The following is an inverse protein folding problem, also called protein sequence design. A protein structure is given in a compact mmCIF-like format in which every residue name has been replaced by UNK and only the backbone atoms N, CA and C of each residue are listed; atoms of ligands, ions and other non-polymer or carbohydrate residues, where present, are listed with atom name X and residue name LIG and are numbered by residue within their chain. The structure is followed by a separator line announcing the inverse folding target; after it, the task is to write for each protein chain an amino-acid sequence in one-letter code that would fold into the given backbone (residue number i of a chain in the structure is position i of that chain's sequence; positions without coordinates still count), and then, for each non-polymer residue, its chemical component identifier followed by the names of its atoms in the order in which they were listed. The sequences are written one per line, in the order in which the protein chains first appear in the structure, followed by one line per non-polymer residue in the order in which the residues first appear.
data_IF_036958614041
#
_entry.id   IF_036958614041
#
_cell.length_a   1.000
_cell.length_b   1.000
_cell.length_c   1.000
_cell.angle_alpha   90.00
_cell.angle_beta   90.00
_cell.angle_gamma   90.00
#
_symmetry.space_group_name_H-M   'P 1'
#
loop_
_entity.id
_entity.type
_entity.pdbx_description
1 polymer ?
#
# COMPACT_ATOMS: atom_id res chain seq x y z
N UNK A 1 -11.80 -10.28 28.55
CA UNK A 1 -12.76 -9.02 27.98
C UNK A 1 -13.36 -9.18 26.52
N UNK A 2 -14.18 -9.43 26.03
CA UNK A 2 -14.54 -9.12 24.93
C UNK A 2 -13.70 -7.73 24.05
N UNK A 3 -12.37 -7.38 23.58
CA UNK A 3 -11.94 -6.67 22.27
C UNK A 3 -12.92 -6.43 21.59
N UNK A 4 -13.77 -5.10 21.72
CA UNK A 4 -14.49 -4.18 20.90
C UNK A 4 -13.80 -4.13 19.57
N UNK A 5 -13.67 -5.06 18.49
CA UNK A 5 -13.24 -4.11 17.22
C UNK A 5 -13.85 -3.36 16.47
N UNK A 6 -13.24 -2.30 15.85
CA UNK A 6 -13.65 -1.46 14.81
C UNK A 6 -14.34 -2.17 13.84
N UNK A 7 -15.36 -1.96 13.33
CA UNK A 7 -16.05 -2.92 12.18
C UNK A 7 -15.71 -1.86 10.81
N UNK A 8 -15.25 -2.50 10.03
CA UNK A 8 -15.08 -1.75 8.45
C UNK A 8 -15.60 -2.13 7.33
N UNK A 9 -16.61 -2.95 7.43
CA UNK A 9 -17.38 -3.41 6.53
C UNK A 9 -17.31 -3.10 4.85
N UNK A 10 -17.11 -1.69 4.86
CA UNK A 10 -16.42 -0.82 3.75
C UNK A 10 -15.45 -1.35 2.81
N UNK A 11 -14.55 -1.83 3.56
CA UNK A 11 -12.81 -2.00 2.98
C UNK A 11 -12.76 -3.69 2.71
N UNK A 12 -11.81 -3.29 2.02
CA UNK A 12 -11.46 -4.98 1.58
C UNK A 12 -9.89 -5.01 1.97
N UNK A 13 -9.03 -5.40 2.97
CA UNK A 13 -7.47 -5.52 3.31
C UNK A 13 -6.87 -6.41 2.64
N UNK A 14 -6.41 -5.68 1.65
CA UNK A 14 -5.66 -6.65 0.51
C UNK A 14 -3.87 -6.25 0.64
N UNK A 15 -3.28 -7.30 0.44
CA UNK A 15 -2.25 -7.22 -0.18
C UNK A 15 -1.75 -8.24 -1.66
N UNK A 16 -1.19 -7.62 -2.21
CA UNK A 16 -0.59 -7.88 -3.56
C UNK A 16 1.13 -8.38 -3.62
N UNK A 17 1.40 -9.44 -3.83
CA UNK A 17 2.92 -10.03 -3.96
C UNK A 17 3.41 -10.98 -4.49
N UNK A 18 4.23 -11.34 -4.92
CA UNK A 18 4.93 -12.24 -5.29
C UNK A 18 6.56 -12.73 -4.45
N UNK A 19 6.66 -11.71 -3.39
CA UNK A 19 8.03 -11.81 -2.61
C UNK A 19 7.87 -11.91 -1.34
N UNK A 20 8.28 -12.27 -0.32
CA UNK A 20 7.94 -12.01 0.91
C UNK A 20 6.78 -12.54 1.62
N UNK A 21 6.32 -13.60 1.25
CA UNK A 21 4.86 -14.14 1.14
C UNK A 21 4.47 -14.35 2.71
N UNK A 22 5.44 -15.04 3.57
CA UNK A 22 5.42 -14.72 4.65
C UNK A 22 4.97 -13.76 5.76
N UNK A 23 5.97 -12.62 5.47
CA UNK A 23 6.20 -11.42 5.89
C UNK A 23 4.79 -11.13 5.77
N UNK A 24 4.23 -10.63 4.11
CA UNK A 24 2.96 -10.83 3.70
C UNK A 24 1.78 -10.74 4.45
N UNK A 25 1.66 -12.42 4.75
CA UNK A 25 0.57 -12.51 5.57
C UNK A 25 0.58 -12.45 6.78
N UNK A 26 1.94 -12.34 7.50
CA UNK A 26 2.08 -12.02 8.55
C UNK A 26 1.69 -10.37 9.02
N UNK A 27 1.93 -9.73 8.17
CA UNK A 27 1.28 -8.19 7.66
C UNK A 27 -0.27 -8.15 7.71
N UNK A 28 -1.00 -9.15 6.83
CA UNK A 28 -2.24 -8.92 6.86
C UNK A 28 -3.14 -9.58 8.57
N UNK A 29 -2.55 -10.30 8.83
CA UNK A 29 -2.73 -10.87 10.29
C UNK A 29 -2.37 -10.09 11.28
N UNK A 30 -1.28 -8.83 10.93
CA UNK A 30 -1.32 -7.94 12.14
C UNK A 30 -2.18 -6.88 12.27
N UNK A 31 -3.01 -6.58 10.65
CA UNK A 31 -3.36 -5.74 10.49
C UNK A 31 -5.18 -5.85 10.71
N UNK A 32 -5.66 -7.05 11.02
CA UNK A 32 -6.72 -7.70 11.61
C UNK A 32 -6.80 -7.47 12.87
N UNK A 33 -5.66 -7.08 13.58
CA UNK A 33 -5.68 -6.42 14.94
C UNK A 33 -6.57 -5.27 15.50
N UNK A 34 -7.95 -5.70 16.18
CA UNK A 34 -8.64 -4.50 16.84
C UNK A 34 -9.69 -4.28 15.43
N UNK A 35 -9.53 -4.63 14.38
CA UNK A 35 -10.66 -4.13 13.03
C UNK A 35 -10.89 -5.61 12.33
N UNK A 36 -12.15 -5.90 12.27
CA UNK A 36 -12.71 -6.86 10.89
C UNK A 36 -13.14 -5.39 10.25
N UNK A 37 -12.75 -6.42 8.83
CA UNK A 37 -12.81 -5.84 7.43
C UNK A 37 -13.75 -6.61 7.05
N UNK A 38 -14.28 -5.93 6.24
CA UNK A 38 -15.86 -6.99 4.96
C UNK A 38 -15.08 -7.62 4.18
N UNK A 39 -13.50 -7.03 3.68
CA UNK A 39 -12.97 -8.61 3.04
C UNK A 39 -11.53 -8.70 3.48
N UNK A 40 -10.72 -9.79 3.36
CA UNK A 40 -9.35 -9.76 3.62
C UNK A 40 -8.91 -10.55 2.76
N UNK A 41 -8.39 -10.06 1.46
CA UNK A 41 -7.21 -10.81 0.35
C UNK A 41 -5.86 -10.58 0.45
N UNK A 42 -5.33 -12.09 -0.35
CA UNK A 42 -4.34 -11.76 -0.45
C UNK A 42 -3.91 -12.63 -2.03
N UNK A 43 -3.80 -11.27 -3.26
CA UNK A 43 -3.29 -11.81 -4.36
C UNK A 43 -1.55 -12.19 -5.06
N UNK A 44 -1.63 -12.89 -5.28
CA UNK A 44 -0.42 -13.67 -5.43
C UNK A 44 -0.15 -14.30 -6.38
N UNK A 45 0.82 -15.12 -6.93
CA UNK A 45 1.13 -16.59 -8.39
C UNK A 45 1.67 -17.88 -8.03
N UNK A 46 0.96 -17.66 -6.45
CA UNK A 46 0.85 -19.08 -5.64
C UNK A 46 0.29 -18.91 -4.36
N UNK A 47 -0.12 -19.88 -3.63
CA UNK A 47 -1.16 -19.81 -2.29
C UNK A 47 -0.22 -20.60 -1.31
N UNK A 48 0.18 -19.28 -0.74
CA UNK A 48 1.12 -19.81 0.83
C UNK A 48 -0.06 -21.05 1.49
N UNK A 49 0.72 -21.85 2.02
CA UNK A 49 0.36 -23.38 2.34
C UNK A 49 -0.70 -22.79 3.92
N UNK A 50 0.51 -21.90 4.38
CA UNK A 50 0.30 -21.56 6.20
C UNK A 50 -1.03 -20.22 5.75
N UNK A 51 -1.42 -19.79 4.80
CA UNK A 51 -2.44 -19.27 4.04
C UNK A 51 -4.10 -19.36 5.37
N UNK A 52 -4.10 -18.59 6.31
CA UNK A 52 -5.08 -18.50 7.43
C UNK A 52 -6.82 -18.52 6.65
N UNK A 53 -7.57 -19.36 6.93
CA UNK A 53 -9.19 -19.43 5.83
C UNK A 53 -9.77 -18.02 5.77
N UNK A 54 -9.65 -17.34 6.96
CA UNK A 54 -10.08 -16.04 7.16
C UNK A 54 -9.98 -15.02 6.25
N UNK A 55 -8.85 -15.11 5.72
CA UNK A 55 -7.65 -14.71 4.08
C UNK A 55 -8.49 -15.37 2.81
N UNK A 56 -9.42 -14.25 2.15
CA UNK A 56 -9.47 -14.55 1.13
C UNK A 56 -8.15 -15.00 -0.21
N UNK A 57 -7.83 -15.85 -1.11
CA UNK A 57 -6.60 -16.20 -1.61
C UNK A 57 -7.06 -15.82 -3.22
N UNK A 58 -6.33 -15.17 -4.33
CA UNK A 58 -6.64 -15.12 -5.63
C UNK A 58 -5.53 -15.18 -6.16
N UNK A 59 -5.13 -16.16 -7.00
CA UNK A 59 -4.36 -16.43 -8.23
C UNK A 59 -4.21 -15.22 -9.21
N UNK A 60 -3.01 -14.70 -9.13
CA UNK A 60 -2.70 -13.87 -10.31
C UNK A 60 -1.49 -14.02 -11.09
N UNK A 61 -1.04 -13.57 -11.89
CA UNK A 61 0.25 -13.70 -12.72
C UNK A 61 1.52 -12.94 -12.36
N UNK A 62 2.53 -14.11 -11.77
CA UNK A 62 4.15 -13.91 -11.40
C UNK A 62 4.40 -12.21 -11.33
N UNK A 63 4.43 -11.31 -10.48
CA UNK A 63 4.97 -9.99 -10.78
C UNK A 63 6.16 -10.21 -10.66
N UNK A 64 7.67 -9.96 -11.60
CA UNK A 64 8.58 -10.12 -11.54
C UNK A 64 9.90 -8.72 -11.35
N UNK A 65 8.56 -7.58 -11.28
CA UNK A 65 9.56 -6.37 -11.06
C UNK A 65 8.70 -5.26 -10.21
N UNK A 66 8.52 -3.99 -10.13
CA UNK A 66 7.79 -2.83 -9.40
C UNK A 66 6.98 -2.59 -10.21
N UNK A 67 7.48 -2.42 -11.92
CA UNK A 67 6.60 -2.29 -13.12
C UNK A 67 5.23 -2.71 -12.92
N UNK A 68 5.73 -4.41 -12.97
CA UNK A 68 4.41 -5.49 -13.10
C UNK A 68 3.57 -5.29 -11.87
N UNK A 69 3.97 -5.01 -10.82
CA UNK A 69 2.87 -4.80 -9.63
C UNK A 69 2.23 -3.59 -9.72
N UNK A 70 3.08 -2.11 -10.26
CA UNK A 70 1.62 -0.83 -10.46
C UNK A 70 1.45 -0.93 -11.20
N UNK A 71 1.65 -1.81 -12.36
CA UNK A 71 0.22 -1.78 -13.41
C UNK A 71 -0.74 -2.64 -13.12
N UNK A 72 -0.80 -3.88 -12.36
CA UNK A 72 -1.78 -4.45 -11.56
C UNK A 72 -2.15 -3.24 -11.05
N UNK A 73 -1.76 -2.91 -10.08
CA UNK A 73 -2.57 -1.70 -9.32
C UNK A 73 -3.75 -0.66 -9.80
N UNK A 74 -2.81 -0.51 -10.90
CA UNK A 74 -3.63 0.33 -11.71
C UNK A 74 -4.69 0.14 -12.34
N UNK A 75 -4.67 -1.36 -13.15
CA UNK A 75 -5.78 -1.78 -14.02
C UNK A 75 -6.57 -2.84 -13.82
N UNK A 76 -6.18 -3.41 -12.58
CA UNK A 76 -6.03 -5.27 -12.26
C UNK A 76 -6.49 -5.06 -10.86
N UNK A 77 -6.59 -4.37 -10.05
CA UNK A 77 -6.77 -4.53 -8.66
C UNK A 77 -8.10 -4.43 -8.38
N UNK A 78 -8.74 -3.48 -9.16
CA UNK A 78 -10.19 -2.89 -9.02
C UNK A 78 -11.16 -3.73 -9.10
N UNK A 79 -10.67 -5.11 -9.94
CA UNK A 79 -11.38 -6.00 -10.31
C UNK A 79 -11.44 -6.94 -9.53
N UNK A 80 -10.78 -7.41 -8.35
CA UNK A 80 -11.06 -7.78 -7.12
C UNK A 80 -11.60 -7.65 -5.83
N UNK A 81 -11.82 -6.24 -5.74
CA UNK A 81 -12.20 -5.78 -4.63
C UNK A 81 -13.74 -5.79 -5.14
N UNK A 82 -14.23 -5.99 -3.63
CA UNK A 82 -15.80 -5.98 -3.71
C UNK A 82 -16.46 -5.32 -2.74
N UNK A 83 -15.71 -4.64 -2.11
CA UNK A 83 -16.37 -3.92 -1.39
C UNK A 83 -15.65 -2.21 -1.78
N UNK A 84 -16.31 -0.57 -1.13
CA UNK A 84 -16.16 0.60 -1.64
C UNK A 84 -14.81 0.81 -1.62
N UNK A 85 -13.78 0.34 -0.65
CA UNK A 85 -12.60 1.13 -0.50
C UNK A 85 -11.58 -0.31 -0.63
N UNK A 86 -10.25 -0.58 -0.85
CA UNK A 86 -8.91 -1.38 -0.74
C UNK A 86 -7.90 -0.62 0.38
N UNK A 87 -7.91 -1.38 1.46
CA UNK A 87 -6.43 -0.87 2.15
C UNK A 87 -5.19 -1.97 1.52
N UNK A 88 -3.95 -1.12 0.85
CA UNK A 88 -3.47 -1.81 0.62
C UNK A 88 -2.23 -1.71 1.73
N UNK A 89 -1.79 -2.95 1.67
CA UNK A 89 -0.70 -3.09 2.59
C UNK A 89 0.16 -4.09 2.25
N UNK A 90 1.58 -4.03 2.23
CA UNK A 90 2.82 -4.82 2.00
C UNK A 90 3.26 -5.41 3.07
N UNK A 91 4.53 -5.79 2.54
CA UNK A 91 5.37 -7.09 3.93
C UNK A 91 6.16 -5.66 4.89
N UNK A 92 6.43 -4.69 4.44
CA UNK A 92 6.88 -3.80 5.21
C UNK A 92 5.94 -2.51 5.56
N UNK A 93 4.75 -2.46 4.84
CA UNK A 93 4.11 -1.14 5.89
C UNK A 93 2.61 -1.78 5.57
N UNK A 94 1.95 -1.91 6.87
CA UNK A 94 0.58 -2.15 7.34
C UNK A 94 0.18 -1.45 8.70
N UNK A 95 -1.15 -1.90 8.91
CA UNK A 95 -1.72 -0.83 10.27
C UNK A 95 -1.08 -1.61 11.53
N UNK A 96 -0.80 -0.79 12.29
CA UNK A 96 0.10 -0.54 13.29
C UNK A 96 -1.05 -0.34 15.05
N UNK A 97 -1.63 0.92 14.37
CA UNK A 97 -2.52 1.41 15.27
C UNK A 97 -4.16 1.73 15.01
N UNK A 98 -4.74 0.76 15.37
CA UNK A 98 -5.88 0.39 14.97
C UNK A 98 -6.73 1.51 15.80
N UNK A 99 -6.48 1.63 16.84
CA UNK A 99 -7.15 2.84 17.26
C UNK A 99 -7.31 4.50 16.80
N UNK A 100 -6.21 4.52 16.01
CA UNK A 100 -5.94 5.81 15.38
C UNK A 100 -6.68 6.49 14.15
N UNK A 101 -7.79 5.18 13.37
CA UNK A 101 -8.76 5.17 12.37
C UNK A 101 -9.16 6.49 12.55
N UNK A 102 -9.63 7.23 11.34
CA UNK A 102 -10.66 8.12 11.41
C UNK A 102 -11.76 7.72 10.39
N UNK A 103 -12.95 7.58 10.61
CA UNK A 103 -14.01 7.77 9.56
C UNK A 103 -14.01 8.66 8.81
N UNK A 104 -13.41 10.00 8.71
CA UNK A 104 -13.04 10.67 7.78
C UNK A 104 -12.15 10.31 6.26
N UNK A 105 -11.49 9.15 7.07
CA UNK A 105 -10.57 8.60 5.50
C UNK A 105 -11.19 8.26 4.54
N UNK A 106 -12.28 8.34 4.88
CA UNK A 106 -13.50 7.46 3.70
C UNK A 106 -14.29 8.29 2.97
N UNK A 107 -13.54 9.72 3.15
CA UNK A 107 -14.45 11.03 2.08
C UNK A 107 -13.09 11.20 0.71
N UNK A 108 -12.43 10.00 0.94
CA UNK A 108 -11.45 10.46 0.15
C UNK A 108 -10.83 9.28 -0.48
N UNK A 109 -11.26 9.35 -2.49
CA UNK A 109 -10.70 8.26 -2.88
C UNK A 109 -9.01 7.45 -3.14
N UNK A 110 -8.31 8.23 -2.76
CA UNK A 110 -6.56 7.95 -2.21
C UNK A 110 -6.33 8.93 -0.94
N UNK A 111 -5.96 7.88 0.09
CA UNK A 111 -4.87 8.50 0.86
C UNK A 111 -3.61 7.46 1.15
N UNK A 112 -2.95 8.09 1.18
CA UNK A 112 -1.36 7.52 1.30
C UNK A 112 -0.67 8.25 2.46
N UNK A 113 1.06 7.74 2.65
CA UNK A 113 1.29 8.17 3.65
C UNK A 113 1.99 9.77 3.19
N UNK A 114 2.55 10.37 3.96
CA UNK A 114 2.83 11.89 3.59
C UNK A 114 4.29 12.10 3.09
N UNK A 115 4.67 12.47 1.46
CA UNK A 115 5.74 12.71 1.10
C UNK A 115 6.81 14.04 1.79
N UNK A 116 8.13 14.26 1.97
CA UNK A 116 8.97 14.78 2.74
C UNK A 116 8.67 15.76 1.17
N UNK A 117 9.17 17.11 1.25
CA UNK A 117 9.50 18.08 -0.24
C UNK A 117 10.35 17.38 -1.17
N UNK A 118 10.07 17.55 -2.14
CA UNK A 118 10.86 17.52 -2.98
C UNK A 118 12.00 18.28 -2.97
N UNK A 119 13.26 17.35 -3.39
CA UNK A 119 14.88 18.01 -3.32
C UNK A 119 14.89 17.88 -4.72
N UNK A 120 14.18 18.22 -6.04
CA UNK A 120 14.09 18.12 -7.33
C UNK A 120 13.37 19.05 -7.69
N UNK A 121 13.69 19.35 -9.26
CA UNK A 121 12.26 20.40 -9.72
C UNK A 121 10.94 18.56 -10.34
N UNK A 122 11.46 17.74 -10.14
CA UNK A 122 10.54 16.87 -10.98
C UNK A 122 9.83 15.99 -10.12
N UNK A 123 10.33 15.47 -9.16
CA UNK A 123 9.27 14.42 -8.40
C UNK A 123 8.28 15.14 -7.60
N UNK A 124 7.30 14.13 -7.11
CA UNK A 124 6.44 15.03 -6.01
C UNK A 124 5.46 16.30 -7.22
N UNK A 125 5.08 16.22 -8.34
CA UNK A 125 4.98 17.24 -8.99
C UNK A 125 3.79 16.72 -9.77
N UNK A 126 2.28 17.56 -9.67
CA UNK A 126 1.25 16.90 -10.75
C UNK A 126 1.62 17.46 -11.97
N UNK A 127 0.57 17.39 -13.08
CA UNK A 127 0.63 17.80 -14.90
C UNK A 127 0.57 19.35 -14.66
N UNK A 128 0.27 20.33 -13.71
CA UNK A 128 0.18 21.44 -13.42
C UNK A 128 1.67 22.27 -13.22
N UNK A 129 2.46 21.16 -12.66
CA UNK A 129 4.04 21.55 -12.02
C UNK A 129 3.45 21.68 -10.30
N UNK A 130 2.32 21.77 -9.83
CA UNK A 130 2.03 21.95 -7.77
C UNK A 130 2.63 20.77 -7.19
N UNK A 131 3.12 21.35 -6.15
CA UNK A 131 3.77 20.29 -5.08
C UNK A 131 2.72 19.22 -4.90
N UNK A 132 3.05 17.71 -4.52
CA UNK A 132 1.87 16.79 -4.04
C UNK A 132 2.59 16.15 -3.00
N UNK A 133 2.07 16.04 -1.88
CA UNK A 133 2.75 16.02 -0.38
C UNK A 133 1.80 14.57 0.19
N UNK A 134 1.37 14.15 -1.22
CA UNK A 134 0.32 12.75 -0.34
C UNK A 134 0.51 11.88 -1.65
N UNK A 135 0.74 10.50 -0.99
CA UNK A 135 1.14 9.33 -2.35
C UNK A 135 1.89 8.30 -1.24
N UNK A 136 1.58 6.96 -1.62
CA UNK A 136 2.07 5.50 -1.36
C UNK A 136 1.80 4.38 -1.97
N UNK A 137 2.31 3.49 -1.98
CA UNK A 137 1.68 2.30 -2.32
C UNK A 137 1.08 1.29 -1.48
N UNK A 138 1.68 1.74 0.48
CA UNK A 138 0.29 1.30 0.88
C UNK A 138 -0.52 2.53 1.54
N UNK A 139 -1.84 2.27 0.87
CA UNK A 139 -2.73 3.22 0.73
C UNK A 139 -4.33 2.56 1.09
N UNK A 140 -4.69 3.87 0.99
CA UNK A 140 -6.30 3.39 0.86
C UNK A 140 -6.72 4.16 -0.27
N UNK A 141 -7.81 3.33 -0.70
CA UNK A 141 -8.19 3.74 -2.63
C UNK A 141 -9.66 3.51 -2.62
N UNK A 142 -10.39 4.10 -2.92
CA UNK A 142 -11.87 3.72 -3.77
C UNK A 142 -12.03 2.89 -4.72
N UNK A 143 -13.17 2.19 -4.69
CA UNK A 143 -13.61 1.07 -5.81
C UNK A 143 -13.49 2.24 -7.12
N UNK A 144 -13.84 3.49 -7.06
CA UNK A 144 -14.43 4.10 -8.31
C UNK A 144 -12.83 4.68 -8.76
N UNK A 145 -12.03 5.07 -7.71
CA UNK A 145 -10.93 5.29 -8.30
C UNK A 145 -10.06 4.13 -9.07
N UNK A 146 -9.73 2.76 -8.27
CA UNK A 146 -9.45 1.90 -8.87
C UNK A 146 -9.65 1.58 -9.81
N UNK A 147 -11.02 1.34 -10.57
CA UNK A 147 -11.53 1.33 -12.34
C UNK A 147 -11.28 2.45 -12.96
N UNK A 148 -11.27 3.40 -12.65
CA UNK A 148 -11.25 4.49 -13.16
C UNK A 148 -10.08 4.26 -14.49
N UNK A 149 -8.90 4.10 -14.40
CA UNK A 149 -7.81 4.49 -14.99
C UNK A 149 -8.06 3.15 -16.72
N UNK A 150 -8.51 2.44 -16.11
CA UNK A 150 -9.05 1.10 -17.43
C UNK A 150 -10.04 2.03 -18.03
N UNK A 151 -11.54 2.14 -17.40
CA UNK A 151 -12.61 2.78 -17.73
C UNK A 151 -12.27 3.98 -18.71
N UNK A 152 -11.69 5.02 -18.29
CA UNK A 152 -11.03 6.32 -19.09
C UNK A 152 -10.06 5.95 -19.80
N UNK A 153 -9.38 4.53 -20.28
CA UNK A 153 -8.78 4.51 -21.22
C UNK A 153 -6.94 5.39 -20.93
N UNK A 154 -6.49 5.53 -19.72
CA UNK A 154 -5.64 6.51 -19.43
C UNK A 154 -4.35 5.55 -19.55
N UNK A 155 -3.44 5.97 -20.73
CA UNK A 155 -2.73 5.38 -21.19
C UNK A 155 -1.36 4.75 -20.14
N UNK A 156 -0.90 3.61 -20.24
CA UNK A 156 0.34 3.58 -19.14
C UNK A 156 1.38 3.82 -19.97
N UNK A 157 2.20 4.82 -19.05
CA UNK A 157 3.17 5.88 -19.70
C UNK A 157 3.77 6.32 -17.78
N UNK A 158 5.22 6.76 -18.27
CA UNK A 158 6.23 6.75 -17.12
C UNK A 158 5.91 8.28 -16.74
N UNK A 159 6.43 8.44 -15.64
CA UNK A 159 5.66 9.79 -14.41
C UNK A 159 6.63 10.62 -14.90
N UNK A 160 6.42 11.93 -14.49
CA UNK A 160 7.77 13.04 -15.03
C UNK A 160 9.22 12.27 -14.11
N UNK A 161 9.02 11.72 -13.66
CA UNK A 161 10.13 11.11 -12.60
C UNK A 161 10.87 10.41 -13.54
N UNK A 162 10.35 9.43 -14.36
CA UNK A 162 10.70 8.51 -15.40
C UNK A 162 10.82 7.25 -14.69
N UNK A 163 9.85 7.10 -13.73
CA UNK A 163 9.31 5.97 -13.42
C UNK A 163 7.60 5.31 -13.57
N UNK A 164 7.47 3.71 -12.99
CA UNK A 164 5.97 3.13 -12.85
C UNK A 164 5.38 3.58 -12.00
N UNK A 165 5.85 3.98 -10.68
CA UNK A 165 5.56 4.12 -9.69
C UNK A 165 3.54 4.08 -9.84
N UNK A 166 3.09 3.43 -9.45
CA UNK A 166 1.46 3.27 -9.47
C UNK A 166 1.07 4.71 -8.07
N UNK A 167 1.43 5.04 -7.14
CA UNK A 167 1.12 6.00 -6.95
C UNK A 167 1.69 7.39 -7.36
N UNK A 168 2.78 7.82 -7.92
CA UNK A 168 3.21 8.69 -8.57
C UNK A 168 1.98 8.65 -9.87
N UNK A 169 1.74 7.47 -10.20
CA UNK A 169 1.37 7.53 -11.65
C UNK A 169 -0.54 8.29 -10.74
N UNK A 170 -1.04 7.64 -10.04
CA UNK A 170 -2.15 8.30 -9.59
C UNK A 170 -2.33 9.73 -9.09
N UNK A 171 -1.20 9.87 -7.83
CA UNK A 171 -1.13 11.05 -7.36
C UNK A 171 -0.28 12.60 -7.85
N UNK A 172 0.54 12.31 -8.96
CA UNK A 172 1.02 13.10 -9.48
C UNK A 172 1.01 13.11 -11.03
N UNK A 173 0.83 12.55 -12.04
CA UNK A 173 0.76 12.22 -13.14
C UNK A 173 -0.77 12.64 -13.54
N UNK A 174 -1.60 11.82 -13.06
CA UNK A 174 -3.01 11.72 -13.38
C UNK A 174 -3.53 12.71 -12.81
N UNK A 175 -3.15 13.14 -11.63
CA UNK A 175 -3.91 14.11 -10.32
C UNK A 175 -4.75 15.05 -10.31
N UNK A 176 -4.18 15.47 -11.58
CA UNK A 176 -5.86 17.35 -12.51
C UNK A 176 -6.44 16.34 -12.93
N UNK A 177 -6.26 14.87 -14.00
CA UNK A 177 -7.71 14.49 -14.61
C UNK A 177 -8.59 13.58 -13.56
N UNK A 178 -7.77 13.31 -12.68
CA UNK A 178 -8.65 12.49 -11.46
C UNK A 178 -9.98 13.17 -10.91
N UNK A 179 -9.30 14.48 -10.28
CA UNK A 179 -9.52 16.00 -9.93
C UNK A 179 -11.12 16.03 -10.59
N UNK A 180 -10.60 16.51 -11.53
CA UNK A 180 -11.36 17.33 -12.78
C UNK A 180 -12.81 15.64 -12.55
N UNK A 181 -12.74 14.50 -12.78
CA UNK A 181 -13.50 13.50 -13.11
C UNK A 181 -13.89 13.21 -11.40
N UNK A 182 -13.49 13.82 -10.63
CA UNK A 182 -14.46 14.29 -9.24
C UNK A 182 -13.78 13.43 -8.27
N UNK A 183 -12.74 12.77 -8.45
CA UNK A 183 -11.65 12.04 -7.44
C UNK A 183 -11.46 13.24 -6.46
N UNK A 184 -10.94 12.66 -5.22
CA UNK A 184 -10.60 13.27 -3.73
C UNK A 184 -9.43 13.04 -3.02
N UNK A 185 -8.60 13.52 -3.44
CA UNK A 185 -7.11 13.03 -2.76
C UNK A 185 -6.91 13.63 -1.38
N UNK A 186 -6.47 12.97 -0.56
CA UNK A 186 -6.39 13.93 0.76
C UNK A 186 -5.49 14.90 1.18
N UNK A 187 -5.64 15.59 1.65
CA UNK A 187 -4.81 16.66 2.42
C UNK A 187 -4.20 16.10 3.10
N UNK A 188 -2.48 16.92 3.29
CA UNK A 188 -1.50 16.62 3.67
C UNK A 188 -1.90 16.62 5.38
N UNK A 189 -2.78 17.46 6.06
CA UNK A 189 -3.29 17.41 7.18
C UNK A 189 -4.24 16.01 8.07
N UNK A 190 -4.83 15.52 6.81
CA UNK A 190 -5.69 14.30 7.03
C UNK A 190 -4.33 13.18 6.99
N UNK A 191 -3.34 13.23 5.90
CA UNK A 191 -2.32 11.99 5.56
C UNK A 191 -1.44 11.86 6.68
N UNK A 192 -1.16 12.60 7.59
CA UNK A 192 0.05 12.51 8.54
C UNK A 192 -0.70 11.60 9.71
N UNK A 193 -2.03 11.56 9.58
CA UNK A 193 -2.97 10.51 10.48
C UNK A 193 -3.07 9.20 10.11
N UNK A 194 -3.39 9.63 8.58
CA UNK A 194 -3.25 8.21 8.11
C UNK A 194 -1.92 6.88 8.26
N UNK A 195 -1.04 7.42 7.74
CA UNK A 195 0.52 7.14 7.35
C UNK A 195 1.59 7.49 7.82
N UNK A 196 2.66 7.13 7.76
CA UNK A 196 4.19 7.71 8.03
C UNK A 196 5.06 6.68 7.24
N UNK A 197 5.89 6.99 6.41
CA UNK A 197 6.85 6.70 5.96
C UNK A 197 8.06 7.10 6.43
N UNK A 198 8.34 8.44 5.94
CA UNK A 198 9.05 9.81 6.22
C UNK A 198 8.71 10.33 7.59
N UNK A 199 9.89 10.35 8.38
CA UNK A 199 9.60 11.83 9.28
C UNK A 199 9.94 13.20 8.96
N UNK A 200 8.28 14.03 8.95
CA UNK A 200 8.82 15.19 7.95
C UNK A 200 7.67 16.08 9.86
N UNK A 201 8.19 17.44 9.76
CA UNK A 201 8.01 18.37 10.48
C UNK A 201 6.23 18.39 11.06
N UNK A 202 5.47 18.07 10.06
CA UNK A 202 4.20 17.78 10.12
C UNK A 202 3.88 16.71 10.68
N UNK A 203 4.34 15.58 10.87
CA UNK A 203 4.02 14.12 11.67
C UNK A 203 4.80 14.00 12.52
N UNK A 204 5.23 15.13 13.20
CA UNK A 204 6.25 14.92 14.79
C UNK A 204 5.36 14.50 15.49
N UNK A 205 5.50 13.64 16.63
CA UNK A 205 5.11 13.52 17.56
C UNK A 205 3.55 12.87 17.11
N UNK A 206 2.27 12.26 16.03
CA UNK A 206 1.88 12.07 15.58
C UNK A 206 1.98 10.43 15.54
N UNK A 207 1.13 9.62 16.03
CA UNK A 207 1.00 7.96 15.82
C UNK A 207 -0.20 7.78 14.81
N UNK A 208 0.43 7.46 13.85
CA UNK A 208 -0.42 7.24 12.47
C UNK A 208 -1.20 5.91 12.57
N UNK A 209 -1.96 5.51 11.73
CA UNK A 209 -2.99 4.53 11.56
C UNK A 209 -2.33 3.49 11.53
N UNK A 210 -1.17 3.79 10.41
CA UNK A 210 -0.23 2.59 9.46
C UNK A 210 1.20 2.82 9.45
N UNK A 211 2.04 2.44 8.85
CA UNK A 211 3.03 2.59 8.55
C UNK A 211 3.81 2.23 7.59
N UNK A 212 4.63 3.05 6.73
CA UNK A 212 5.61 1.95 5.73
C UNK A 212 7.25 2.54 6.13
N UNK A 213 7.69 1.06 5.55
CA UNK A 213 9.52 0.91 5.82
C UNK A 213 9.73 1.21 7.10
N UNK A 214 10.80 0.73 7.73
CA UNK A 214 11.02 1.00 9.37
C UNK A 214 12.31 1.90 9.41
N UNK A 215 12.03 3.23 9.19
CA UNK A 215 12.52 4.74 9.35
C UNK A 215 12.25 5.43 10.44
N UNK A 216 13.05 6.03 11.13
CA UNK A 216 12.98 7.08 11.74
C UNK A 216 12.33 5.86 13.60
N UNK A 217 10.91 6.65 13.39
CA UNK A 217 10.08 6.34 14.30
C UNK A 217 9.70 5.06 13.68
N UNK A 218 9.42 4.59 12.73
CA UNK A 218 8.52 3.44 12.47
C UNK A 218 9.35 2.32 13.03
N UNK A 219 11.06 1.97 13.72
CA UNK A 219 11.85 0.85 13.74
C UNK A 219 11.72 0.60 14.67
N UNK A 220 10.55 0.93 15.88
CA UNK A 220 9.28 0.31 16.65
C UNK A 220 8.23 -0.46 16.49
N UNK A 221 8.50 -0.43 15.24
CA UNK A 221 6.96 -1.39 14.67
C UNK A 221 7.38 -2.88 14.54
N UNK A 222 6.78 -3.62 14.45
CA UNK A 222 7.00 -5.45 14.23
C UNK A 222 7.77 -5.36 12.99
N UNK A 223 9.02 -6.26 12.79
CA UNK A 223 9.80 -6.67 11.48
C UNK A 223 9.57 -8.22 11.64
N UNK A 224 8.37 -8.69 10.60
CA UNK A 224 8.60 -10.02 10.88
C UNK A 224 9.78 -10.66 9.80
N UNK A 225 10.08 -11.70 10.01
CA UNK A 225 10.92 -12.87 8.92
C UNK A 225 10.62 -14.39 9.06
N UNK A 226 10.74 -14.31 7.81
CA UNK A 226 10.90 -15.64 7.98
C UNK A 226 11.90 -16.92 8.12
N UNK A 227 12.93 -16.86 9.45
CA UNK A 227 13.93 -17.32 9.50
C UNK A 227 14.58 -18.34 9.31
N UNK A 228 13.82 -19.35 8.90
CA UNK A 228 14.05 -20.88 8.60
C UNK A 228 14.87 -20.50 7.14
N UNK A 229 13.76 -19.89 6.30
CA UNK A 229 14.07 -19.29 4.60
C UNK A 229 15.34 -18.55 4.61
N UNK A 230 15.54 -17.66 5.29
CA UNK A 230 16.49 -17.13 5.61
C UNK A 230 18.57 -17.65 5.85
N UNK A 231 17.82 -18.54 6.62
CA UNK A 231 19.37 -19.55 7.20
C UNK A 231 19.34 -20.16 5.86
N UNK A 232 18.34 -21.02 4.86
CA UNK A 232 18.52 -21.81 3.68
C UNK A 232 19.15 -21.08 2.57
N UNK A 233 19.04 -19.75 2.33
CA UNK A 233 19.21 -18.94 1.28
C UNK A 233 20.14 -18.72 1.28
N UNK A 234 21.17 -17.63 2.52
CA UNK A 234 22.41 -17.62 3.41
C UNK A 234 23.16 -19.05 3.05
N UNK A 235 22.90 -20.27 3.54
CA UNK A 235 23.69 -21.27 2.85
C UNK A 235 23.56 -21.78 1.38
N UNK A 236 22.32 -21.25 0.47
CA UNK A 236 22.78 -21.42 -0.82
C UNK A 236 23.90 -20.28 -1.65
N UNK A 237 23.78 -19.00 -0.90
CA UNK A 237 24.81 -17.81 -1.32
C UNK A 237 26.25 -18.21 -0.75
N UNK A 238 26.49 -18.98 -0.15
CA UNK A 238 27.80 -19.62 0.36
C UNK A 238 28.16 -20.69 -0.20
N UNK A 239 27.13 -21.54 -1.04
CA UNK A 239 27.81 -22.37 -1.74
C UNK A 239 28.03 -21.96 -3.23
N UNK A 240 27.22 -21.64 -3.52
CA UNK A 240 27.17 -20.77 -5.22
C UNK A 240 28.66 -20.02 -5.31
N UNK A 241 28.63 -19.15 -4.11
CA UNK A 241 30.77 -18.61 -4.10
C UNK A 241 31.55 -19.52 -4.21
N UNK A 242 31.11 -20.98 -3.63
CA UNK A 242 32.35 -21.93 -3.41
C UNK A 242 32.92 -22.63 -4.80
N UNK A 243 31.63 -22.47 -5.67
CA UNK A 243 32.02 -23.13 -7.06
C UNK A 243 32.33 -22.21 -7.74
N UNK A 244 32.90 -20.97 -7.76
CA UNK A 244 33.30 -19.91 -8.62
C UNK A 244 35.08 -20.34 -8.39
#
# INVERSE_FOLDING_TARGET
MSDNKKTLPEITLVAISSVHLYETVRALLYSMRGIEYGDVLLLSHHKPRYLPKKIRFERIGELKNIDDYSHFCIYELGKHIWTDYALIVHHDGFVVNPSSWQDSFLQYDYIGSPWPLPKDGVRYRDALGNIVRVGNGVSLRSKRLMDFPEKAGIPWEKTQSGDYNEDCFLCCKNKVLLEENGMRFAPLDVAVHFGREHTIPENEGIEPFLFHQWRGENRKYPHFRNIPERIFLKGKRLLRRKSV
#
